data_IF_108309862141
#
_entry.id   IF_108309862141
#
_cell.length_a   1.000
_cell.length_b   1.000
_cell.length_c   1.000
_cell.angle_alpha   90.00
_cell.angle_beta   90.00
_cell.angle_gamma   90.00
#
_symmetry.space_group_name_H-M   'P 1'
#
loop_
_entity.id
_entity.type
_entity.pdbx_description
1 polymer ?
#
# COMPACT_ATOMS: atom_id res chain seq x y z
N UNK A 1 -14.20 -2.96 -17.72
CA UNK A 1 -12.85 -3.67 -16.81
C UNK A 1 -12.33 -2.97 -15.43
N UNK A 2 -12.64 -1.44 -15.89
CA UNK A 2 -11.99 -0.21 -14.53
C UNK A 2 -12.94 -0.55 -13.22
N UNK A 3 -13.98 -0.94 -13.18
CA UNK A 3 -14.94 -1.55 -12.22
C UNK A 3 -14.78 -2.44 -10.95
N UNK A 4 -13.75 -3.56 -11.28
CA UNK A 4 -13.46 -4.23 -9.84
C UNK A 4 -11.68 -4.41 -9.44
N UNK A 5 -11.11 -3.25 -10.65
CA UNK A 5 -9.78 -2.88 -10.14
C UNK A 5 -9.75 -1.67 -8.81
N UNK A 6 -10.93 -0.77 -9.10
CA UNK A 6 -11.44 0.37 -8.75
C UNK A 6 -11.56 -0.18 -7.63
N UNK A 7 -12.60 -1.18 -7.29
CA UNK A 7 -13.32 -1.50 -5.97
C UNK A 7 -12.11 -1.92 -4.88
N UNK A 8 -11.42 -2.77 -5.74
CA UNK A 8 -10.46 -3.69 -4.76
C UNK A 8 -9.21 -3.19 -4.48
N UNK A 9 -8.70 -1.72 -4.59
CA UNK A 9 -7.94 -0.83 -4.43
C UNK A 9 -8.57 0.34 -3.15
N UNK A 10 -10.15 0.63 -3.47
CA UNK A 10 -11.33 1.40 -2.68
C UNK A 10 -11.30 0.58 -1.12
N UNK A 11 -11.34 -0.76 -1.22
CA UNK A 11 -11.46 -1.52 0.07
C UNK A 11 -9.97 -1.68 0.53
N UNK A 12 -9.02 -1.59 0.05
CA UNK A 12 -7.59 -1.56 0.39
C UNK A 12 -7.35 -0.40 1.49
N UNK A 13 -7.87 0.81 0.91
CA UNK A 13 -7.59 2.33 1.58
C UNK A 13 -8.18 2.65 2.74
N UNK A 14 -9.86 1.87 2.48
CA UNK A 14 -10.73 2.01 3.73
C UNK A 14 -10.05 1.62 4.78
N UNK A 15 -9.16 -0.64 4.39
CA UNK A 15 -9.24 -0.68 5.68
C UNK A 15 -8.10 -0.20 6.38
N UNK A 16 -7.21 0.21 5.41
CA UNK A 16 -6.07 1.52 6.21
C UNK A 16 -6.24 2.23 7.21
N UNK A 17 -7.35 3.19 6.82
CA UNK A 17 -8.24 4.01 7.35
C UNK A 17 -8.68 3.75 8.65
N UNK A 18 -9.61 2.43 8.87
CA UNK A 18 -9.77 1.66 9.97
C UNK A 18 -8.58 1.88 10.88
N UNK A 19 -7.59 1.12 10.23
CA UNK A 19 -6.20 0.98 11.29
C UNK A 19 -5.62 1.95 11.99
N UNK A 20 -5.75 2.84 11.37
CA UNK A 20 -5.26 4.27 11.62
C UNK A 20 -6.02 4.78 12.57
N UNK A 21 -7.57 4.89 12.72
CA UNK A 21 -8.33 5.32 13.31
C UNK A 21 -8.31 4.27 15.41
N UNK A 22 -8.23 3.25 14.56
CA UNK A 22 -8.24 2.01 15.55
C UNK A 22 -6.81 2.54 16.54
N UNK A 23 -6.01 2.67 15.91
CA UNK A 23 -4.38 2.56 16.75
C UNK A 23 -4.43 4.54 17.46
N UNK A 24 -4.79 5.07 16.55
CA UNK A 24 -5.03 6.52 17.33
C UNK A 24 -6.09 6.21 18.38
N UNK A 25 -7.38 5.86 18.46
CA UNK A 25 -8.18 5.37 19.78
C UNK A 25 -7.25 4.79 20.17
N UNK A 26 -6.39 3.98 20.27
CA UNK A 26 -6.12 3.07 21.50
C UNK A 26 -4.48 3.64 22.05
N UNK A 27 -4.06 4.52 21.33
CA UNK A 27 -2.39 5.47 21.77
C UNK A 27 -3.19 6.69 22.41
N UNK A 28 -4.25 7.06 21.97
CA UNK A 28 -4.84 8.48 22.76
C UNK A 28 -5.39 7.88 24.33
N UNK A 29 -6.42 6.75 24.42
CA UNK A 29 -6.49 5.96 25.47
C UNK A 29 -5.66 5.73 26.73
N UNK A 30 -4.80 5.11 25.88
CA UNK A 30 -3.28 4.72 26.43
C UNK A 30 -2.86 5.94 26.98
N UNK A 31 -2.42 6.74 26.58
CA UNK A 31 -1.98 8.27 26.64
C UNK A 31 -2.40 8.69 28.02
N UNK A 32 -3.44 8.87 27.82
CA UNK A 32 -4.73 9.45 28.71
C UNK A 32 -4.27 8.60 30.00
N UNK A 33 -4.65 7.30 30.10
CA UNK A 33 -4.72 6.13 31.33
C UNK A 33 -3.70 6.36 31.86
N UNK A 34 -2.13 6.36 31.02
CA UNK A 34 -0.77 6.40 31.43
C UNK A 34 -0.47 8.05 32.09
N UNK A 35 -1.43 9.05 32.21
CA UNK A 35 -1.36 10.39 32.85
C UNK A 35 -2.34 10.26 34.00
N UNK A 36 -3.47 9.70 33.76
CA UNK A 36 -4.40 10.08 34.99
C UNK A 36 -4.85 9.29 35.82
N UNK A 37 -4.67 7.74 35.30
CA UNK A 37 -5.21 6.40 35.77
C UNK A 37 -6.63 6.21 35.59
N UNK A 38 -7.14 5.08 35.55
CA UNK A 38 -8.37 4.66 35.43
C UNK A 38 -9.74 5.76 35.91
N UNK A 39 -9.34 6.38 37.22
CA UNK A 39 -10.63 7.41 38.08
C UNK A 39 -10.33 8.79 37.80
N UNK A 40 -9.77 9.43 36.97
CA UNK A 40 -9.69 10.67 36.48
C UNK A 40 -9.66 11.33 34.98
N UNK A 41 -10.59 10.98 34.65
CA UNK A 41 -10.79 12.13 33.37
C UNK A 41 -11.65 13.44 34.12
N UNK A 42 -10.73 13.83 34.93
CA UNK A 42 -11.48 15.01 35.41
C UNK A 42 -11.96 15.97 34.74
N UNK A 43 -13.17 16.08 34.48
CA UNK A 43 -13.47 17.28 33.30
C UNK A 43 -13.32 17.05 32.01
N UNK A 44 -11.85 17.13 31.57
CA UNK A 44 -11.11 17.39 30.54
C UNK A 44 -10.74 16.19 29.22
N UNK A 45 -12.02 14.98 29.44
CA UNK A 45 -11.97 13.80 28.60
C UNK A 45 -12.38 14.57 26.93
N UNK A 46 -13.61 15.33 27.24
CA UNK A 46 -13.80 16.20 26.07
C UNK A 46 -12.96 16.59 25.05
N UNK A 47 -11.44 17.26 25.71
CA UNK A 47 -10.82 17.68 25.04
C UNK A 47 -9.61 16.36 24.16
N UNK A 48 -9.42 15.56 24.99
CA UNK A 48 -8.96 14.62 23.93
C UNK A 48 -9.85 14.10 23.23
N UNK A 49 -11.39 13.52 23.12
CA UNK A 49 -12.24 13.65 22.13
C UNK A 49 -12.27 14.03 20.80
N UNK A 50 -12.16 15.63 21.15
CA UNK A 50 -11.89 16.74 19.89
C UNK A 50 -10.41 16.55 19.14
N UNK A 51 -9.65 16.59 20.11
CA UNK A 51 -8.22 15.82 19.46
C UNK A 51 -8.37 14.37 18.80
N UNK A 52 -8.56 13.77 19.21
CA UNK A 52 -8.63 12.45 18.42
C UNK A 52 -9.45 12.65 17.45
N UNK A 53 -11.14 13.30 17.07
CA UNK A 53 -11.61 13.66 15.86
C UNK A 53 -10.55 14.76 15.21
N UNK A 54 -10.16 15.89 15.24
CA UNK A 54 -9.41 16.30 14.44
C UNK A 54 -7.96 15.75 14.06
N UNK A 55 -7.37 14.90 14.69
CA UNK A 55 -6.22 13.94 14.07
C UNK A 55 -7.04 13.42 12.77
N UNK A 56 -8.01 12.48 13.08
CA UNK A 56 -8.73 11.61 12.25
C UNK A 56 -8.88 12.23 11.03
N UNK A 57 -9.49 13.14 11.42
CA UNK A 57 -9.99 13.99 10.16
C UNK A 57 -8.98 14.55 9.24
N UNK A 58 -7.88 14.86 9.80
CA UNK A 58 -6.23 15.32 9.38
C UNK A 58 -5.80 14.18 8.63
N UNK A 59 -6.07 13.16 9.04
CA UNK A 59 -4.95 11.79 8.61
C UNK A 59 -5.60 11.45 7.20
N UNK A 60 -7.22 11.55 7.59
CA UNK A 60 -8.31 10.86 6.42
C UNK A 60 -7.55 11.91 5.13
N UNK A 61 -7.77 13.42 5.49
CA UNK A 61 -7.31 14.74 4.53
C UNK A 61 -5.99 14.66 3.91
N UNK A 62 -4.95 13.82 4.09
CA UNK A 62 -3.43 13.59 4.47
C UNK A 62 -3.86 12.67 3.37
N UNK A 63 -4.35 11.67 3.66
CA UNK A 63 -4.82 9.87 2.73
C UNK A 63 -5.12 10.42 1.33
N UNK A 64 -6.01 11.34 1.71
CA UNK A 64 -6.85 11.97 0.06
C UNK A 64 -5.83 12.40 -0.56
N UNK A 65 -5.08 13.45 -0.31
CA UNK A 65 -4.21 14.41 -1.12
C UNK A 65 -3.10 13.78 -1.23
N UNK A 66 -2.24 13.71 -0.33
CA UNK A 66 -0.99 12.90 -0.82
C UNK A 66 -0.90 10.90 -1.25
N UNK A 67 -1.95 10.83 -1.54
CA UNK A 67 -2.49 9.29 -2.18
C UNK A 67 -1.18 8.14 -1.13
N UNK A 68 -1.17 8.62 -0.26
CA UNK A 68 0.11 8.04 1.00
C UNK A 68 -0.19 6.50 0.60
N UNK A 69 -1.20 5.81 1.08
CA UNK A 69 -1.73 4.49 0.47
C UNK A 69 -1.71 3.57 -0.71
N UNK A 70 -1.53 4.72 -1.80
CA UNK A 70 -1.19 3.95 -2.96
C UNK A 70 -0.11 2.42 -3.11
N UNK A 71 1.01 3.36 -2.64
CA UNK A 71 2.51 2.18 -2.75
C UNK A 71 2.98 1.25 -1.23
N UNK A 72 1.51 1.47 -0.23
CA UNK A 72 1.45 0.58 0.58
C UNK A 72 2.46 -1.04 0.50
N UNK A 73 1.78 -1.75 -0.08
CA UNK A 73 2.01 -2.81 -0.47
C UNK A 73 3.52 -3.34 -1.15
N UNK A 74 4.21 -1.83 -1.77
CA UNK A 74 5.52 -2.03 -2.82
C UNK A 74 6.61 -1.43 -1.71
N UNK A 75 6.22 -0.52 -0.88
CA UNK A 75 7.15 -0.15 -0.25
C UNK A 75 7.85 -1.26 0.58
N UNK A 76 9.04 -1.26 1.12
CA UNK A 76 10.06 -1.58 2.51
C UNK A 76 9.72 -1.30 3.40
N UNK A 77 10.02 -2.02 4.65
CA UNK A 77 10.04 -1.81 5.88
C UNK A 77 10.45 -0.44 6.26
N UNK A 78 11.53 0.09 5.88
CA UNK A 78 12.12 1.40 6.38
C UNK A 78 11.29 2.37 5.68
N UNK A 79 11.08 2.84 4.49
CA UNK A 79 10.17 3.39 3.52
C UNK A 79 8.85 3.23 4.32
N UNK A 80 8.13 2.34 4.47
CA UNK A 80 6.91 2.21 5.37
C UNK A 80 6.63 3.19 6.85
N UNK A 81 7.81 2.73 7.63
CA UNK A 81 8.21 3.56 8.92
C UNK A 81 8.45 4.97 8.38
N UNK A 82 9.10 5.66 7.68
CA UNK A 82 9.45 7.09 7.15
C UNK A 82 7.92 7.57 6.54
N UNK A 83 7.53 6.74 6.00
CA UNK A 83 5.51 7.42 5.74
C UNK A 83 4.82 7.96 6.75
N UNK A 84 5.04 6.50 7.76
CA UNK A 84 3.86 6.48 9.13
C UNK A 84 4.72 8.32 10.17
N UNK A 85 5.90 8.08 9.92
CA UNK A 85 6.23 9.14 10.63
C UNK A 85 6.14 10.94 10.65
N UNK A 86 5.84 10.46 9.36
CA UNK A 86 5.43 12.18 7.85
C UNK A 86 4.28 12.10 8.37
N UNK A 87 3.25 11.31 8.26
CA UNK A 87 1.71 11.34 7.86
C UNK A 87 1.24 11.81 9.79
N UNK A 88 1.53 11.28 10.57
CA UNK A 88 1.18 10.92 11.91
C UNK A 88 2.23 12.38 12.86
N UNK A 89 3.42 12.51 12.38
CA UNK A 89 3.91 13.54 12.69
C UNK A 89 3.65 15.56 12.18
N UNK A 90 3.56 15.38 10.95
CA UNK A 90 3.02 16.50 10.02
C UNK A 90 1.49 16.46 10.74
N UNK A 91 0.38 15.47 11.28
CA UNK A 91 -0.79 15.68 11.31
C UNK A 91 -0.78 15.79 13.12
N UNK A 92 -0.15 15.46 13.93
CA UNK A 92 -0.35 15.97 15.14
C UNK A 92 0.28 17.10 15.22
N UNK A 93 1.30 17.55 14.82
CA UNK A 93 1.95 18.77 14.94
C UNK A 93 0.69 20.02 14.06
N UNK A 94 -0.06 19.57 13.19
CA UNK A 94 -1.22 20.48 13.05
C UNK A 94 -2.31 20.47 14.33
N UNK A 95 -2.60 19.68 14.63
CA UNK A 95 -3.41 19.35 15.69
C UNK A 95 -3.04 19.44 16.42
N UNK A 96 -1.70 19.83 17.33
CA UNK A 96 -1.18 20.37 18.49
C UNK A 96 -1.23 21.93 17.92
N UNK A 97 -1.02 22.94 16.94
CA UNK A 97 -0.99 23.78 16.79
C UNK A 97 -2.80 24.14 16.79
N UNK A 98 -3.63 24.05 16.40
CA UNK A 98 -4.57 23.94 16.46
C UNK A 98 -5.36 24.20 16.87
N UNK A 99 -5.13 23.14 18.51
CA UNK A 99 -5.72 23.29 19.62
C UNK A 99 -5.51 24.17 20.68
N UNK A 100 -3.98 24.21 20.30
CA UNK A 100 -3.05 25.70 20.69
C UNK A 100 -4.14 27.01 20.62
N UNK A 101 -4.52 27.15 19.85
CA UNK A 101 -5.11 28.33 18.92
C UNK A 101 -6.29 28.79 19.63
N UNK A 102 -7.19 27.54 19.34
CA UNK A 102 -9.00 27.68 19.41
C UNK A 102 -9.22 27.04 21.09
N UNK A 103 -8.33 26.05 21.86
CA UNK A 103 -8.44 26.31 23.35
C UNK A 103 -7.52 26.66 24.55
N UNK A 104 -7.11 28.14 24.05
CA UNK A 104 -6.18 28.46 24.71
C UNK A 104 -6.60 28.54 26.49
N UNK A 105 -7.98 28.77 26.78
CA UNK A 105 -8.33 28.42 28.14
C UNK A 105 -8.78 27.05 28.65
N UNK A 106 -8.55 25.98 27.86
CA UNK A 106 -8.23 24.34 28.47
C UNK A 106 -7.13 23.77 27.39
N UNK A 107 -5.92 24.10 28.00
CA UNK A 107 -5.41 23.50 27.52
C UNK A 107 -4.78 21.80 27.41
N UNK A 108 -4.30 21.01 26.29
CA UNK A 108 -4.31 19.79 26.39
C UNK A 108 -3.03 19.39 27.27
N UNK A 109 -3.23 18.74 28.13
CA UNK A 109 -1.79 18.22 28.88
C UNK A 109 -0.64 17.68 27.74
N UNK A 110 0.20 18.34 28.07
CA UNK A 110 2.00 18.14 27.21
C UNK A 110 2.25 16.79 27.47
N UNK A 111 2.14 16.23 28.35
CA UNK A 111 2.71 15.30 29.13
C UNK A 111 1.66 13.97 28.26
N UNK A 112 0.62 14.18 27.96
CA UNK A 112 -0.01 12.90 27.41
C UNK A 112 0.05 13.26 25.64
N UNK A 113 0.36 14.60 25.48
CA UNK A 113 0.47 14.55 23.55
C UNK A 113 2.17 13.87 23.80
N UNK A 114 3.26 13.66 24.26
CA UNK A 114 4.22 13.08 24.34
C UNK A 114 4.45 12.04 24.78
N UNK A 115 3.82 11.32 25.43
CA UNK A 115 3.56 9.79 25.39
C UNK A 115 2.39 9.44 24.07
N UNK A 116 1.09 9.76 23.56
CA UNK A 116 0.69 9.60 22.87
C UNK A 116 1.82 9.55 21.18
N UNK A 117 2.46 10.62 20.92
CA UNK A 117 3.30 10.54 19.80
C UNK A 117 4.02 9.40 19.43
N UNK A 118 5.09 9.11 20.35
CA UNK A 118 5.49 8.11 19.69
C UNK A 118 4.67 6.52 20.17
N UNK A 119 3.29 6.50 20.92
CA UNK A 119 2.93 5.50 20.74
C UNK A 119 2.30 5.06 19.55
N UNK A 120 0.96 5.96 19.11
CA UNK A 120 0.55 6.33 17.89
C UNK A 120 1.67 5.76 16.60
N UNK A 121 3.00 6.08 16.54
CA UNK A 121 3.65 5.93 15.27
C UNK A 121 3.95 4.49 15.05
N UNK A 122 4.17 4.02 16.65
CA UNK A 122 4.82 2.59 16.67
C UNK A 122 3.70 1.27 16.96
N UNK A 123 2.26 2.09 16.86
CA UNK A 123 1.54 1.19 16.67
C UNK A 123 0.76 1.14 15.79
N UNK A 124 1.03 2.19 14.77
CA UNK A 124 0.10 2.15 13.58
C UNK A 124 1.33 1.55 12.71
N UNK A 125 2.78 1.70 12.87
CA UNK A 125 3.53 1.23 11.91
C UNK A 125 3.61 -0.61 12.10
N UNK A 126 3.71 -1.08 13.71
CA UNK A 126 3.14 -2.52 13.80
C UNK A 126 2.32 -2.95 13.31
N UNK A 127 0.81 -1.84 13.20
CA UNK A 127 -0.17 -2.80 12.53
C UNK A 127 -0.48 -2.52 11.02
N UNK A 128 0.52 -1.68 10.52
CA UNK A 128 0.79 -2.15 8.99
C UNK A 128 1.53 -2.60 8.85
N UNK A 129 2.64 -3.67 9.34
CA UNK A 129 3.00 -4.56 8.76
C UNK A 129 2.57 -5.90 9.12
N UNK A 130 1.45 -6.05 9.91
CA UNK A 130 1.30 -6.93 9.92
C UNK A 130 -0.25 -7.21 9.49
N UNK A 131 -0.76 -6.11 8.99
CA UNK A 131 -1.82 -5.78 7.93
C UNK A 131 -1.45 -6.45 6.29
N UNK A 132 0.34 -5.94 6.28
CA UNK A 132 0.84 -5.81 4.94
C UNK A 132 1.31 -7.41 4.84
N UNK A 133 1.51 -8.31 5.91
CA UNK A 133 1.77 -9.96 6.07
C UNK A 133 0.47 -10.47 5.87
N UNK A 134 -0.60 -9.94 5.96
CA UNK A 134 -1.83 -10.96 6.35
C UNK A 134 -1.82 -10.65 5.01
N UNK A 135 -2.02 -9.78 4.50
CA UNK A 135 -2.88 -9.39 2.76
C UNK A 135 -1.92 -10.21 2.41
N UNK A 136 -0.59 -9.86 2.11
CA UNK A 136 0.76 -10.95 1.53
C UNK A 136 0.19 -12.18 1.38
N UNK A 137 -0.29 -12.95 2.30
CA UNK A 137 -0.40 -14.79 2.13
C UNK A 137 -1.69 -14.85 1.73
N UNK A 138 -2.76 -13.88 2.24
CA UNK A 138 -4.12 -13.98 1.69
C UNK A 138 -4.00 -13.76 0.44
N UNK A 139 -3.68 -12.75 -0.46
CA UNK A 139 -3.12 -12.72 -2.17
C UNK A 139 -2.55 -14.11 -2.73
N UNK A 140 -1.34 -14.31 -1.81
CA UNK A 140 -0.70 -16.04 -2.56
C UNK A 140 -1.26 -16.95 -2.16
N UNK A 141 -2.54 -16.94 -1.84
CA UNK A 141 -3.17 -18.17 -2.05
C UNK A 141 -4.45 -17.67 -3.68
N UNK A 142 -3.97 -16.71 -4.20
CA UNK A 142 -4.55 -16.94 -5.52
C UNK A 142 -6.28 -15.86 -5.28
N UNK A 143 -6.53 -15.91 -4.23
CA UNK A 143 -7.70 -15.10 -4.46
C UNK A 143 -7.05 -13.58 -4.32
N UNK A 144 -7.13 -12.64 -5.37
CA UNK A 144 -7.09 -11.42 -5.54
C UNK A 144 -5.20 -10.81 -6.18
N UNK A 145 -4.48 -12.23 -6.52
CA UNK A 145 -3.28 -11.56 -6.95
C UNK A 145 -3.28 -10.64 -8.43
N UNK A 146 -2.75 -9.71 -8.79
CA UNK A 146 -2.85 -9.13 -9.95
C UNK A 146 -1.97 -10.38 -11.27
N UNK A 147 -3.08 -10.42 -12.66
CA UNK A 147 -2.99 -11.27 -13.42
C UNK A 147 -1.53 -10.49 -13.78
N UNK A 148 -0.40 -10.90 -14.07
CA UNK A 148 0.72 -10.14 -14.23
C UNK A 148 1.15 -11.11 -15.98
N UNK A 149 1.26 -10.49 -17.29
CA UNK A 149 1.31 -10.92 -18.50
C UNK A 149 3.77 -10.31 -18.49
N UNK A 150 4.16 -11.36 -18.76
CA UNK A 150 5.22 -10.68 -19.08
C UNK A 150 5.96 -10.79 -20.07
N UNK A 151 6.40 -9.80 -20.99
CA UNK A 151 7.02 -9.76 -22.29
C UNK A 151 8.59 -9.94 -22.04
N UNK A 152 9.14 -11.03 -22.62
CA UNK A 152 10.95 -10.86 -22.80
C UNK A 152 11.21 -11.82 -23.77
N UNK A 153 12.52 -11.90 -23.71
CA UNK A 153 13.54 -12.69 -24.49
C UNK A 153 13.36 -14.26 -24.12
N UNK A 154 13.32 -15.49 -25.14
CA UNK A 154 13.77 -16.70 -24.55
C UNK A 154 14.68 -17.09 -23.80
N UNK A 155 15.87 -16.53 -24.07
CA UNK A 155 17.04 -17.06 -23.09
C UNK A 155 16.40 -15.97 -21.67
N UNK A 156 15.75 -15.35 -21.32
CA UNK A 156 15.33 -14.32 -20.05
C UNK A 156 14.33 -15.18 -19.52
N UNK A 157 13.26 -15.18 -20.15
CA UNK A 157 11.91 -15.65 -19.73
C UNK A 157 12.33 -16.53 -18.38
N UNK A 158 12.85 -17.64 -18.10
CA UNK A 158 12.72 -18.95 -17.11
C UNK A 158 13.31 -17.76 -15.69
N UNK A 159 14.32 -17.46 -16.47
CA UNK A 159 14.92 -16.22 -14.98
C UNK A 159 13.84 -15.37 -14.60
N UNK A 160 12.90 -14.95 -15.60
CA UNK A 160 12.07 -13.54 -15.25
C UNK A 160 11.02 -13.81 -14.35
N UNK A 161 10.49 -15.15 -14.97
CA UNK A 161 9.42 -16.08 -14.11
C UNK A 161 9.77 -16.36 -12.93
N UNK A 162 11.25 -16.99 -12.37
CA UNK A 162 11.37 -17.44 -11.54
C UNK A 162 11.26 -16.38 -10.30
N UNK A 163 12.07 -15.26 -10.97
CA UNK A 163 12.74 -14.02 -10.26
C UNK A 163 11.20 -13.35 -9.51
N UNK A 164 10.22 -13.64 -10.24
CA UNK A 164 8.97 -12.85 -9.92
C UNK A 164 8.15 -13.86 -8.80
N UNK A 165 8.23 -15.31 -9.21
CA UNK A 165 7.58 -15.89 -8.51
C UNK A 165 8.85 -16.35 -7.21
N UNK A 166 9.55 -15.84 -6.92
CA UNK A 166 10.48 -15.66 -5.81
C UNK A 166 10.35 -15.06 -4.68
N UNK A 167 9.86 -13.60 -5.32
CA UNK A 167 10.09 -12.09 -4.88
C UNK A 167 8.83 -12.35 -4.06
N UNK A 168 9.04 -11.63 -2.66
CA UNK A 168 8.48 -11.56 -1.46
C UNK A 168 7.33 -10.10 -1.87
N UNK A 169 8.17 -9.43 -2.17
CA UNK A 169 7.32 -8.18 -3.25
C UNK A 169 6.39 -7.77 -3.68
N UNK A 170 6.25 -8.86 -4.82
CA UNK A 170 5.54 -9.00 -5.80
C UNK A 170 4.69 -9.84 -5.55
N UNK A 171 3.33 -9.12 -5.75
CA UNK A 171 1.77 -9.84 -5.49
C UNK A 171 0.88 -9.73 -6.70
N UNK A 172 1.96 -10.99 -7.34
CA UNK A 172 1.17 -11.14 -8.57
C UNK A 172 1.71 -12.79 -9.38
N UNK A 173 0.09 -13.16 -10.20
CA UNK A 173 -0.08 -14.49 -10.57
C UNK A 173 0.67 -14.17 -12.00
N UNK A 174 1.82 -14.88 -12.11
CA UNK A 174 2.02 -14.37 -13.74
C UNK A 174 1.27 -15.45 -14.47
N UNK A 175 0.32 -15.03 -15.82
CA UNK A 175 -0.44 -16.12 -16.10
C UNK A 175 -0.21 -16.35 -17.33
N UNK A 176 0.72 -15.39 -18.34
CA UNK A 176 0.88 -15.81 -19.37
C UNK A 176 2.18 -14.68 -19.53
N UNK A 177 2.87 -15.27 -20.99
CA UNK A 177 4.43 -14.51 -21.53
C UNK A 177 4.44 -14.80 -22.87
N UNK A 178 4.81 -13.38 -23.21
CA UNK A 178 5.27 -13.26 -24.72
C UNK A 178 6.46 -13.42 -24.99
N UNK A 179 7.02 -14.32 -26.15
CA UNK A 179 8.52 -13.81 -26.60
C UNK A 179 8.55 -13.27 -27.71
N UNK A 180 9.36 -12.34 -27.82
CA UNK A 180 9.35 -11.17 -28.72
C UNK A 180 11.01 -12.13 -29.58
N UNK A 181 11.72 -12.88 -29.40
CA UNK A 181 12.82 -13.41 -30.20
C UNK A 181 12.44 -14.61 -31.32
N UNK A 182 11.49 -15.21 -30.80
CA UNK A 182 11.25 -16.56 -31.32
C UNK A 182 9.57 -16.63 -31.29
N UNK A 183 9.02 -17.44 -32.30
CA UNK A 183 7.97 -18.22 -32.39
C UNK A 183 7.64 -19.28 -31.76
N UNK A 184 7.22 -18.97 -29.91
CA UNK A 184 7.52 -20.06 -29.20
C UNK A 184 5.49 -20.15 -28.92
N UNK A 185 4.40 -20.07 -29.54
CA UNK A 185 2.92 -19.85 -28.96
C UNK A 185 2.70 -21.05 -28.72
N UNK A 186 2.16 -21.47 -27.51
CA UNK A 186 1.96 -22.35 -26.97
C UNK A 186 2.89 -23.64 -26.42
N UNK A 187 4.12 -23.05 -26.12
CA UNK A 187 4.88 -23.45 -25.77
C UNK A 187 4.41 -23.47 -24.14
N UNK A 188 5.08 -23.82 -23.46
CA UNK A 188 5.60 -23.64 -22.02
C UNK A 188 6.64 -23.57 -21.22
N UNK A 189 6.67 -22.17 -20.29
CA UNK A 189 7.82 -22.00 -20.02
C UNK A 189 7.76 -22.12 -18.25
N UNK A 190 8.25 -22.77 -17.29
CA UNK A 190 8.37 -22.93 -15.93
C UNK A 190 7.20 -23.06 -15.50
N UNK A 191 6.34 -23.50 -16.70
CA UNK A 191 4.53 -23.33 -16.29
C UNK A 191 3.87 -22.49 -16.15
N UNK A 192 4.50 -21.85 -17.20
CA UNK A 192 3.58 -20.57 -17.72
C UNK A 192 3.47 -20.53 -19.28
N UNK A 193 2.00 -20.24 -19.53
CA UNK A 193 2.43 -20.23 -21.07
C UNK A 193 2.18 -19.77 -21.81
N UNK A 194 2.95 -19.80 -23.04
CA UNK A 194 3.46 -18.96 -23.93
C UNK A 194 2.49 -18.68 -24.85
N UNK A 195 1.64 -17.32 -24.46
CA UNK A 195 0.83 -17.00 -25.76
C UNK A 195 0.55 -16.39 -26.80
N UNK A 196 1.56 -15.97 -27.16
CA UNK A 196 2.01 -14.47 -28.64
C UNK A 196 3.37 -14.46 -29.11
N UNK A 197 3.80 -14.56 -29.84
CA UNK A 197 4.99 -13.42 -30.06
C UNK A 197 4.45 -12.28 -30.49
N UNK A 198 5.45 -11.73 -31.16
CA UNK A 198 5.84 -9.84 -30.74
C UNK A 198 4.47 -9.37 -31.77
N UNK A 199 3.99 -10.05 -32.72
CA UNK A 199 2.97 -9.54 -33.83
C UNK A 199 1.70 -9.38 -33.05
N UNK A 200 1.02 -10.72 -32.13
CA UNK A 200 -0.17 -10.92 -31.82
C UNK A 200 -0.16 -10.44 -30.27
N UNK A 201 0.96 -9.88 -29.91
CA UNK A 201 1.14 -9.03 -28.24
C UNK A 201 -0.28 -8.23 -27.62
N UNK A 202 -0.40 -7.49 -28.62
CA UNK A 202 -2.05 -6.45 -28.39
C UNK A 202 -2.98 -7.44 -28.23
N UNK A 203 -3.45 -8.04 -28.94
CA UNK A 203 -4.32 -9.23 -29.31
C UNK A 203 -4.96 -10.29 -28.44
N UNK A 204 -3.77 -10.94 -28.11
CA UNK A 204 -4.01 -11.49 -27.00
C UNK A 204 -3.70 -10.97 -25.41
N UNK A 205 -3.21 -9.67 -25.44
CA UNK A 205 -3.21 -9.01 -24.07
C UNK A 205 -4.86 -8.37 -23.87
N UNK A 206 -5.30 -8.12 -25.18
CA UNK A 206 -7.02 -7.59 -25.13
C UNK A 206 -7.97 -8.85 -24.82
N UNK A 207 -7.42 -9.67 -25.07
CA UNK A 207 -8.33 -11.47 -25.05
C UNK A 207 -8.28 -11.87 -23.48
N UNK A 208 -6.95 -11.96 -23.29
CA UNK A 208 -6.99 -12.47 -21.61
C UNK A 208 -7.06 -11.10 -21.37
N UNK A 209 -7.62 -11.44 -19.82
CA UNK A 209 -7.51 -10.70 -18.39
C UNK A 209 -6.12 -10.24 -18.04
N UNK A 210 -5.63 -9.79 -18.30
CA UNK A 210 -4.23 -9.37 -18.03
C UNK A 210 -4.74 -8.05 -16.93
N UNK A 211 -3.92 -7.60 -15.61
CA UNK A 211 -3.72 -6.88 -14.78
C UNK A 211 -2.86 -5.95 -14.99
N UNK A 212 -1.48 -6.60 -15.43
CA UNK A 212 -0.19 -5.85 -15.58
C UNK A 212 0.79 -6.45 -16.49
N UNK A 213 1.46 -5.42 -17.25
CA UNK A 213 2.46 -5.94 -18.06
C UNK A 213 3.79 -5.54 -17.91
N UNK A 214 4.48 -6.34 -17.51
CA UNK A 214 5.89 -6.30 -17.11
C UNK A 214 6.85 -6.82 -18.54
N UNK A 215 8.06 -5.45 -18.80
CA UNK A 215 8.56 -5.67 -20.02
C UNK A 215 9.99 -5.95 -19.57
N UNK A 216 9.87 -7.14 -19.91
CA UNK A 216 11.96 -7.26 -19.53
C UNK A 216 12.36 -7.37 -21.04
N UNK A 217 13.00 -6.50 -21.60
CA UNK A 217 13.81 -6.85 -22.70
C UNK A 217 15.65 -6.29 -22.55
N UNK A 218 16.56 -7.13 -23.61
CA UNK A 218 17.45 -6.81 -23.46
C UNK A 218 18.08 -5.14 -24.46
N UNK A 219 18.61 -4.50 -23.90
CA UNK A 219 18.70 -2.61 -24.68
C UNK A 219 18.88 -3.03 -25.88
N UNK A 220 19.30 -4.39 -27.10
CA UNK A 220 19.27 -4.34 -28.05
C UNK A 220 18.26 -4.59 -29.01
N UNK A 221 17.40 -4.64 -28.33
CA UNK A 221 15.51 -4.85 -28.80
C UNK A 221 15.27 -3.71 -29.25
N UNK A 222 14.94 -3.24 -30.51
CA UNK A 222 14.52 -1.69 -30.87
C UNK A 222 13.21 -1.25 -30.24
N UNK A 223 13.35 -0.29 -29.04
CA UNK A 223 12.21 0.08 -28.32
C UNK A 223 10.74 0.51 -29.32
N UNK A 224 11.60 0.89 -30.38
CA UNK A 224 10.67 1.30 -31.76
C UNK A 224 9.54 0.46 -32.09
N UNK A 225 9.34 -0.97 -31.97
CA UNK A 225 8.09 -1.60 -32.48
C UNK A 225 7.35 -2.13 -31.70
N UNK A 226 7.81 -1.88 -30.20
CA UNK A 226 6.44 -1.70 -28.71
C UNK A 226 5.73 -0.59 -28.95
N UNK A 227 6.67 0.46 -29.43
CA UNK A 227 5.88 2.18 -29.46
C UNK A 227 4.78 2.05 -30.61
N UNK A 228 4.75 1.23 -31.76
CA UNK A 228 4.24 1.59 -32.79
C UNK A 228 2.94 0.40 -33.10
N UNK A 229 2.99 0.19 -31.66
CA UNK A 229 2.12 -1.42 -31.38
C UNK A 229 1.01 -0.83 -30.40
N UNK A 230 1.06 -0.10 -29.44
CA UNK A 230 0.69 0.66 -28.59
C UNK A 230 -0.03 1.83 -29.24
#
# INVERSE_FOLDING_TARGET
>A
MNHIYKKTNVIKTYMLLLIEAVTLALSLTAAVFTRYGWMSADGNGEIYIIFGIMEAGLIFLYSTITDWNRDFFIRGYFREAMAVMKCLGSTSAFSALFMYILLKDRPMSRTVFFIYLPLVMVLTYMFHLIFKEYMLKYYRKGVGSDKLMIVTTSDRAEKVIDRIKHSKEWNYEVTSVVIMDKDMKGSTIGKVPVIAGADDMISEATKNIVDRVFISLPSDVPIRDIRNTM
#
